data_IF_839161029424
#
_entry.id   IF_839161029424
#
_cell.length_a   1.000
_cell.length_b   1.000
_cell.length_c   1.000
_cell.angle_alpha   90.00
_cell.angle_beta   90.00
_cell.angle_gamma   90.00
#
_symmetry.space_group_name_H-M   'P 1'
#
loop_
_entity.id
_entity.type
_entity.pdbx_description
1 polymer ?
#
# COMPACT_ATOMS: atom_id res chain seq x y z
N UNK A 1 -19.95 32.95 -13.52
CA UNK A 1 -18.98 33.12 -12.08
C UNK A 1 -19.68 31.78 -11.19
N UNK A 2 -20.62 31.51 -11.31
CA UNK A 2 -21.33 30.52 -10.28
C UNK A 2 -20.94 28.88 -10.45
N UNK A 3 -20.68 29.01 -11.68
CA UNK A 3 -20.23 27.74 -12.04
C UNK A 3 -18.99 27.02 -11.38
N UNK A 4 -18.30 27.65 -11.25
CA UNK A 4 -16.87 27.85 -11.06
C UNK A 4 -16.87 27.08 -9.35
N UNK A 5 -18.08 28.11 -8.39
CA UNK A 5 -18.37 27.45 -7.45
C UNK A 5 -18.58 25.77 -6.69
N UNK A 6 -19.82 25.55 -7.73
CA UNK A 6 -20.14 24.30 -7.55
C UNK A 6 -19.17 22.97 -8.27
N UNK A 7 -18.28 23.65 -9.25
CA UNK A 7 -17.19 22.42 -9.63
C UNK A 7 -16.05 22.71 -9.02
N UNK A 8 -15.73 23.88 -8.01
CA UNK A 8 -14.92 23.61 -6.73
C UNK A 8 -15.41 22.62 -5.75
N UNK A 9 -16.37 22.80 -5.11
CA UNK A 9 -17.01 21.95 -4.39
C UNK A 9 -17.61 20.78 -4.37
N UNK A 10 -17.35 20.50 -5.72
CA UNK A 10 -18.10 18.65 -6.65
C UNK A 10 -16.11 18.17 -6.14
N UNK A 11 -15.23 19.41 -6.78
CA UNK A 11 -13.90 18.60 -7.03
C UNK A 11 -13.60 18.42 -5.06
N UNK A 12 -13.65 19.28 -4.40
CA UNK A 12 -13.62 18.99 -2.79
C UNK A 12 -13.95 17.68 -2.49
N UNK A 13 -15.27 17.37 -2.31
CA UNK A 13 -16.36 16.00 -1.99
C UNK A 13 -15.23 15.18 -2.80
N UNK A 14 -15.31 14.99 -4.01
CA UNK A 14 -14.77 13.96 -4.30
C UNK A 14 -13.35 13.36 -4.10
N UNK A 15 -12.31 14.96 -3.70
CA UNK A 15 -10.95 14.11 -3.42
C UNK A 15 -11.14 14.24 -1.68
N UNK A 16 -12.39 14.21 -1.18
CA UNK A 16 -12.69 14.32 0.42
C UNK A 16 -13.11 12.55 0.45
N UNK A 17 -13.44 12.07 -0.71
CA UNK A 17 -13.98 10.57 -0.56
C UNK A 17 -12.70 10.10 -0.97
N UNK A 18 -11.93 10.11 -1.87
CA UNK A 18 -10.74 9.32 -1.69
C UNK A 18 -10.13 9.34 -0.72
N UNK A 19 -9.92 10.89 0.32
CA UNK A 19 -9.11 10.21 1.08
C UNK A 19 -9.53 9.65 2.62
N UNK A 20 -10.80 9.58 2.53
CA UNK A 20 -12.28 8.39 3.42
C UNK A 20 -11.66 7.24 2.98
N UNK A 21 -11.13 7.10 1.56
CA UNK A 21 -11.34 5.48 1.32
C UNK A 21 -10.07 4.84 1.46
N UNK A 22 -8.84 6.02 0.86
CA UNK A 22 -7.25 6.00 0.96
C UNK A 22 -7.54 5.10 3.09
N UNK A 23 -8.14 5.85 3.90
CA UNK A 23 -8.07 6.00 5.59
C UNK A 23 -8.02 4.57 6.02
N UNK A 24 -9.91 4.50 5.45
CA UNK A 24 -10.15 2.97 5.14
C UNK A 24 -9.78 1.84 4.84
N UNK A 25 -8.99 2.26 4.11
CA UNK A 25 -8.27 0.59 3.34
C UNK A 25 -6.94 0.29 4.53
N UNK A 26 -6.26 1.39 4.96
CA UNK A 26 -5.41 1.74 5.63
C UNK A 26 -6.15 1.23 7.15
N UNK A 27 -6.72 1.41 7.75
CA UNK A 27 -7.41 0.98 8.78
C UNK A 27 -7.87 -0.57 8.72
N UNK A 28 -8.05 -0.90 7.66
CA UNK A 28 -8.84 -2.44 7.21
C UNK A 28 -7.58 -3.64 7.27
N UNK A 29 -6.45 -2.44 6.73
CA UNK A 29 -4.97 -3.60 6.71
C UNK A 29 -4.25 -3.09 7.85
N UNK A 30 -4.32 -2.82 9.22
CA UNK A 30 -3.76 -2.36 10.40
C UNK A 30 -3.05 -3.62 10.82
N UNK A 31 -3.23 -5.03 10.62
CA UNK A 31 -3.30 -6.10 11.24
C UNK A 31 -2.34 -6.90 10.18
N UNK A 32 -2.43 -6.76 8.54
CA UNK A 32 -2.38 -7.26 7.52
C UNK A 32 -0.69 -6.84 7.53
N UNK A 33 -0.01 -8.65 8.08
CA UNK A 33 1.51 -8.75 7.80
C UNK A 33 2.34 -7.88 6.39
N UNK A 34 3.44 -6.85 6.88
CA UNK A 34 3.83 -6.38 5.45
C UNK A 34 3.26 -5.39 4.53
N UNK A 35 2.30 -4.39 5.39
CA UNK A 35 1.09 -3.85 4.65
C UNK A 35 1.81 -2.42 4.82
N UNK A 36 2.17 -1.70 3.92
CA UNK A 36 2.60 -0.06 3.62
C UNK A 36 1.24 0.79 3.39
N UNK A 37 1.58 1.52 4.03
CA UNK A 37 0.45 2.71 4.20
C UNK A 37 0.37 3.22 2.88
N UNK A 38 -0.72 3.83 2.51
CA UNK A 38 -0.93 4.53 1.68
C UNK A 38 -1.67 6.08 1.95
N UNK A 39 -0.63 7.09 1.44
CA UNK A 39 -0.39 8.12 2.03
C UNK A 39 -1.30 9.14 0.93
N UNK A 40 -2.27 9.72 0.65
CA UNK A 40 -2.73 11.10 -0.06
C UNK A 40 -1.90 11.95 0.26
N UNK A 41 -1.07 12.32 -0.89
CA UNK A 41 -0.70 14.09 -0.89
C UNK A 41 -1.52 14.99 -1.83
N UNK A 42 -1.79 15.56 -0.90
CA UNK A 42 -2.07 16.43 -1.88
C UNK A 42 -0.91 17.74 -2.27
N UNK A 43 -1.04 17.38 -3.77
CA UNK A 43 -0.79 18.26 -4.57
C UNK A 43 -1.42 19.14 -4.94
N UNK A 44 -0.97 20.37 -3.78
CA UNK A 44 -1.72 21.55 -4.45
C UNK A 44 -0.69 22.69 -5.21
N UNK A 45 -0.72 21.83 -6.52
CA UNK A 45 -0.41 22.11 -7.71
C UNK A 45 -1.08 23.40 -7.68
N UNK A 46 -0.96 24.72 -6.85
CA UNK A 46 -1.04 25.72 -7.32
C UNK A 46 -0.43 26.05 -8.90
N UNK A 47 -1.40 25.35 -9.62
CA UNK A 47 -0.70 25.98 -10.82
C UNK A 47 -0.92 27.11 -11.41
N UNK A 48 0.42 27.60 -11.19
CA UNK A 48 0.66 29.26 -11.89
C UNK A 48 0.30 28.77 -13.11
N UNK A 49 -0.72 29.82 -13.27
CA UNK A 49 -1.24 30.31 -14.77
C UNK A 49 -3.06 30.24 -14.86
N UNK A 50 -3.04 31.62 -14.58
CA UNK A 50 -4.72 32.21 -15.50
C UNK A 50 -4.97 30.72 -16.14
N UNK A 51 -6.26 30.58 -16.68
CA UNK A 51 -6.69 29.74 -17.34
C UNK A 51 -6.10 28.00 -17.78
N UNK A 52 -7.22 27.70 -17.04
CA UNK A 52 -7.72 26.26 -17.27
C UNK A 52 -8.01 25.38 -15.94
N UNK A 53 -9.16 25.92 -15.90
CA UNK A 53 -9.62 24.80 -14.91
C UNK A 53 -10.36 23.53 -14.92
N UNK A 54 -8.91 23.06 -15.97
CA UNK A 54 -9.49 21.53 -16.24
C UNK A 54 -8.32 20.28 -15.76
N UNK A 55 -7.85 20.33 -14.39
CA UNK A 55 -7.02 19.52 -13.79
C UNK A 55 -6.66 19.61 -13.04
N UNK A 56 -8.39 19.46 -11.98
CA UNK A 56 -8.46 19.20 -10.58
C UNK A 56 -8.10 17.76 -10.23
N UNK A 57 -6.56 17.49 -10.00
CA UNK A 57 -6.52 16.17 -9.07
C UNK A 57 -5.85 14.86 -10.15
N UNK A 58 -4.55 15.06 -10.58
CA UNK A 58 -3.68 13.97 -10.44
C UNK A 58 -3.02 13.73 -8.60
N UNK A 59 -4.41 13.38 -8.27
CA UNK A 59 -4.21 12.47 -6.46
C UNK A 59 -3.23 11.81 -6.74
N UNK A 60 -1.59 11.37 -6.98
CA UNK A 60 -0.94 10.04 -6.29
C UNK A 60 -0.63 9.58 -5.17
N UNK A 61 -1.66 8.94 -4.93
CA UNK A 61 -1.04 8.27 -3.42
C UNK A 61 0.10 7.42 -3.41
N UNK A 62 0.96 7.99 -2.11
CA UNK A 62 2.40 7.38 -1.88
C UNK A 62 2.09 6.51 -1.27
N UNK A 63 3.21 5.87 -1.74
CA UNK A 63 3.38 4.04 -0.40
C UNK A 63 3.92 4.46 0.40
N UNK A 64 4.06 5.34 1.78
CA UNK A 64 5.02 4.67 2.91
C UNK A 64 5.94 3.51 3.38
N UNK A 65 6.81 3.41 2.84
CA UNK A 65 7.83 2.28 2.76
C UNK A 65 8.45 2.18 4.29
N UNK A 66 8.25 3.59 5.24
CA UNK A 66 9.16 2.65 6.48
C UNK A 66 8.13 1.59 7.42
N UNK A 67 9.48 1.01 7.78
CA UNK A 67 9.32 -0.24 8.46
C UNK A 67 8.12 -0.45 9.65
N UNK A 68 7.23 -1.30 9.66
CA UNK A 68 6.08 -1.62 10.38
C UNK A 68 7.18 -2.48 11.52
N UNK A 69 6.55 -2.43 12.92
CA UNK A 69 6.85 -3.25 14.35
C UNK A 69 7.43 -4.50 13.88
N UNK A 70 8.21 -5.34 14.10
CA UNK A 70 8.55 -6.37 13.95
C UNK A 70 7.75 -7.12 14.97
N UNK A 71 7.45 -8.48 15.04
CA UNK A 71 6.60 -9.61 15.80
C UNK A 71 7.20 -10.63 16.05
N UNK A 72 7.64 -11.56 17.00
CA UNK A 72 8.00 -12.61 17.09
C UNK A 72 6.99 -13.62 16.85
N UNK A 73 6.31 -14.32 15.96
CA UNK A 73 5.64 -15.92 16.05
C UNK A 73 5.70 -16.90 16.60
N UNK A 74 7.01 -17.05 16.12
CA UNK A 74 7.88 -18.56 16.21
C UNK A 74 7.46 -19.17 15.41
N UNK A 75 6.25 -19.29 14.43
CA UNK A 75 6.39 -20.54 13.26
C UNK A 75 8.02 -20.41 11.95
N UNK A 76 8.35 -21.21 11.87
CA UNK A 76 9.30 -21.21 11.18
C UNK A 76 9.30 -20.91 9.34
N UNK A 77 8.07 -20.41 9.10
CA UNK A 77 7.62 -20.53 7.68
C UNK A 77 7.32 -18.61 7.52
N UNK A 78 7.04 -18.30 8.89
CA UNK A 78 7.20 -16.50 9.09
C UNK A 78 8.67 -16.35 9.31
N UNK A 79 8.74 -15.33 8.08
CA UNK A 79 10.05 -14.42 7.99
C UNK A 79 9.49 -12.38 7.73
N UNK A 80 10.59 -12.16 8.78
CA UNK A 80 10.91 -10.74 8.13
C UNK A 80 11.99 -10.27 7.84
N UNK A 81 11.85 -9.53 7.41
CA UNK A 81 13.28 -8.43 7.10
C UNK A 81 13.37 -7.57 7.61
N UNK A 82 14.26 -7.35 7.70
CA UNK A 82 15.75 -6.37 8.77
C UNK A 82 16.14 -5.69 7.64
N UNK A 83 15.70 -4.22 7.74
CA UNK A 83 16.29 -3.55 6.39
C UNK A 83 15.78 -3.33 5.47
N UNK A 84 16.31 -2.38 3.95
CA UNK A 84 15.82 -2.26 3.17
C UNK A 84 15.43 -3.28 1.98
N UNK A 85 14.49 -4.07 1.17
CA UNK A 85 14.27 -4.64 0.54
C UNK A 85 12.60 -5.84 0.73
N UNK A 86 12.82 -6.08 -0.31
CA UNK A 86 11.15 -7.11 -0.57
C UNK A 86 11.38 -8.84 -0.71
N UNK A 87 10.79 -9.44 -0.44
CA UNK A 87 10.24 -10.69 -1.14
C UNK A 87 10.19 -10.99 -2.37
N UNK A 88 10.09 -12.11 -3.32
CA UNK A 88 9.95 -11.82 -4.84
C UNK A 88 8.59 -13.04 -4.38
N UNK A 89 7.78 -12.88 -5.24
CA UNK A 89 6.72 -13.35 -5.34
C UNK A 89 6.19 -14.00 -7.01
N UNK A 90 6.01 -14.78 -7.76
CA UNK A 90 5.59 -15.11 -9.08
C UNK A 90 4.34 -14.77 -9.13
N UNK A 91 3.35 -14.40 -10.16
CA UNK A 91 2.35 -14.30 -10.10
C UNK A 91 2.01 -14.49 -11.57
N UNK A 92 0.58 -14.88 -12.10
CA UNK A 92 0.41 -15.37 -13.54
C UNK A 92 0.85 -13.51 -14.79
N UNK A 93 1.17 -12.62 -13.89
CA UNK A 93 1.50 -11.56 -14.48
C UNK A 93 2.52 -11.09 -14.65
N UNK A 94 3.48 -11.99 -13.87
CA UNK A 94 5.26 -11.58 -13.76
C UNK A 94 5.33 -11.44 -12.42
N UNK A 95 6.37 -10.95 -12.00
CA UNK A 95 7.16 -11.47 -10.83
C UNK A 95 6.48 -10.19 -10.26
N UNK A 96 6.10 -10.15 -8.28
CA UNK A 96 5.79 -9.04 -7.78
C UNK A 96 6.23 -9.06 -6.32
N UNK A 97 6.55 -7.88 -5.85
CA UNK A 97 7.51 -8.02 -4.87
C UNK A 97 6.36 -7.60 -3.28
N UNK A 98 7.35 -8.18 -2.07
CA UNK A 98 6.11 -8.14 -0.77
C UNK A 98 7.20 -7.74 -0.02
N UNK A 99 6.42 -7.35 1.35
CA UNK A 99 6.81 -7.21 2.54
C UNK A 99 6.48 -8.66 3.45
N UNK A 100 5.24 -8.99 2.67
CA UNK A 100 4.73 -9.93 3.90
C UNK A 100 5.78 -11.32 3.87
N UNK A 101 5.70 -11.58 5.27
CA UNK A 101 6.96 -12.83 5.12
C UNK A 101 5.79 -14.29 5.61
N UNK A 102 4.40 -14.00 5.76
CA UNK A 102 3.84 -15.34 6.19
C UNK A 102 3.18 -16.19 5.35
N UNK A 103 4.66 -16.98 5.31
CA UNK A 103 4.72 -17.98 4.16
C UNK A 103 4.27 -19.02 4.57
N UNK A 104 3.85 -20.56 3.83
CA UNK A 104 3.19 -21.62 4.13
C UNK A 104 3.92 -22.24 2.88
N UNK A 105 3.69 -23.80 2.98
CA UNK A 105 3.59 -25.04 2.46
C UNK A 105 2.74 -25.64 0.97
N UNK A 106 2.57 -25.28 0.14
CA UNK A 106 1.06 -26.33 -0.70
C UNK A 106 1.43 -27.76 -0.70
N UNK A 107 0.91 -28.10 -1.60
CA UNK A 107 0.34 -29.77 -1.04
C UNK A 107 2.06 -30.37 -1.63
N UNK A 108 2.73 -29.92 -2.96
CA UNK A 108 3.85 -29.65 -3.94
C UNK A 108 5.07 -29.50 -2.96
N UNK A 109 4.83 -29.04 -1.67
CA UNK A 109 6.12 -28.43 -0.64
C UNK A 109 6.91 -27.42 -1.13
N UNK A 110 6.32 -26.63 -2.14
CA UNK A 110 6.67 -25.57 -2.89
C UNK A 110 5.98 -24.40 -1.51
N UNK A 111 7.12 -22.71 -1.29
CA UNK A 111 7.06 -22.14 -0.24
C UNK A 111 6.04 -21.42 -1.12
N UNK A 112 5.09 -20.90 -0.71
CA UNK A 112 3.43 -19.99 -0.84
C UNK A 112 3.62 -18.91 0.00
N UNK A 113 3.17 -17.17 -0.45
CA UNK A 113 2.36 -16.51 0.51
C UNK A 113 1.10 -17.10 0.86
N UNK A 114 0.45 -15.85 1.58
CA UNK A 114 -0.44 -16.33 2.29
C UNK A 114 -2.13 -15.97 0.99
N UNK A 115 -1.66 -15.68 -0.31
CA UNK A 115 -2.51 -15.79 -1.47
C UNK A 115 -2.16 -16.95 -1.97
N UNK A 116 -1.31 -17.96 -1.47
CA UNK A 116 -1.44 -18.96 -3.09
C UNK A 116 0.13 -19.36 -4.20
N UNK A 117 0.54 -17.77 -4.01
CA UNK A 117 1.84 -16.91 -4.81
C UNK A 117 3.28 -17.96 -4.56
N UNK A 118 3.44 -18.47 -5.39
CA UNK A 118 5.18 -18.73 -5.15
C UNK A 118 5.85 -17.77 -4.81
N UNK A 119 6.87 -18.00 -3.70
CA UNK A 119 7.84 -17.55 -3.17
C UNK A 119 9.03 -17.76 -4.26
N UNK A 120 9.70 -16.57 -4.72
CA UNK A 120 11.00 -17.07 -5.69
C UNK A 120 12.30 -17.17 -4.84
N UNK A 121 13.68 -17.88 -4.69
CA UNK A 121 14.71 -18.44 -4.69
C UNK A 121 16.10 -17.88 -5.98
N UNK A 122 17.10 -18.40 -5.16
CA UNK A 122 17.64 -17.33 -6.51
C UNK A 122 17.88 -18.66 -7.55
N UNK A 123 17.10 -19.86 -7.89
CA UNK A 123 17.24 -20.75 -8.31
C UNK A 123 15.69 -21.50 -9.13
N UNK A 124 15.02 -20.17 -8.34
CA UNK A 124 12.83 -20.36 -8.91
C UNK A 124 12.78 -20.66 -7.81
N UNK A 125 11.62 -21.01 -8.00
CA UNK A 125 10.37 -21.40 -6.59
C UNK A 125 11.12 -22.35 -6.02
N UNK A 126 11.10 -22.02 -4.92
CA UNK A 126 11.38 -22.44 -3.50
C UNK A 126 11.17 -24.25 -3.39
N UNK A 127 11.13 -25.23 -3.53
CA UNK A 127 10.87 -26.51 -2.92
C UNK A 127 11.47 -26.54 -1.53
N UNK A 128 10.59 -26.95 -0.30
CA UNK A 128 11.35 -27.53 0.65
C UNK A 128 10.68 -28.97 1.03
N UNK A 129 11.43 -29.84 1.11
CA UNK A 129 11.15 -31.36 1.19
C UNK A 129 12.10 -31.89 2.53
N UNK A 130 11.15 -31.64 3.62
CA UNK A 130 11.84 -31.96 5.10
C UNK A 130 11.57 -31.27 6.19
N UNK A 131 11.70 -32.11 7.30
CA UNK A 131 10.70 -31.43 8.68
C UNK A 131 11.81 -30.11 8.99
N UNK A 132 12.91 -30.30 9.28
CA UNK A 132 13.65 -29.59 10.15
C UNK A 132 14.11 -28.13 9.05
N UNK A 133 13.07 -27.02 8.75
CA UNK A 133 13.35 -25.77 7.67
C UNK A 133 14.34 -24.52 8.83
N UNK A 134 15.49 -24.41 8.36
CA UNK A 134 16.03 -23.23 9.25
C UNK A 134 16.38 -22.13 7.83
N UNK A 135 16.36 -20.91 7.97
CA UNK A 135 16.31 -20.03 7.09
C UNK A 135 17.47 -18.90 8.09
N UNK A 136 18.82 -19.02 7.40
CA UNK A 136 19.46 -18.13 8.24
C UNK A 136 19.58 -16.58 7.67
N UNK A 137 20.06 -15.58 8.61
CA UNK A 137 19.64 -14.24 8.29
C UNK A 137 20.02 -13.80 7.01
N UNK A 138 21.13 -14.25 5.76
CA UNK A 138 21.50 -14.19 4.56
C UNK A 138 20.33 -14.89 3.71
N UNK A 139 19.22 -15.26 4.14
CA UNK A 139 18.52 -15.78 3.03
C UNK A 139 18.43 -17.22 2.81
N UNK A 140 20.17 -17.89 3.33
CA UNK A 140 19.68 -19.29 2.98
C UNK A 140 19.17 -20.05 3.52
N UNK A 141 18.28 -21.12 2.77
CA UNK A 141 17.28 -22.06 3.40
C UNK A 141 18.02 -23.71 3.50
N UNK A 142 18.05 -23.95 4.56
CA UNK A 142 18.41 -25.36 5.67
C UNK A 142 17.06 -26.27 5.48
N UNK A 143 17.21 -27.20 5.22
CA UNK A 143 16.22 -28.43 4.89
C UNK A 143 17.06 -29.34 5.87
N UNK A 144 16.50 -30.12 7.46
CA UNK A 144 17.23 -31.21 7.20
C UNK A 144 18.62 -31.29 7.68
N UNK A 145 19.62 -29.81 7.01
CA UNK A 145 21.28 -29.08 7.89
C UNK A 145 21.66 -29.13 6.16
N UNK A 146 20.83 -29.45 5.23
CA UNK A 146 21.45 -29.27 3.79
C UNK A 146 21.02 -27.94 3.50
N UNK A 147 21.40 -26.87 2.48
CA UNK A 147 21.54 -25.95 1.86
C UNK A 147 20.61 -26.11 0.73
N UNK A 148 18.89 -25.56 0.08
CA UNK A 148 18.73 -25.90 -0.53
C UNK A 148 18.73 -25.27 -1.74
N UNK A 149 18.33 -23.58 -1.35
CA UNK A 149 18.27 -22.33 -1.76
C UNK A 149 18.52 -21.39 -0.86
N UNK A 150 18.84 -20.24 -1.69
CA UNK A 150 18.47 -18.91 -1.26
C UNK A 150 17.07 -17.98 -1.49
N UNK A 151 16.52 -17.33 -0.44
CA UNK A 151 15.56 -16.67 -0.72
C UNK A 151 16.53 -15.15 -2.16
N UNK A 152 15.28 -15.18 -2.31
CA UNK A 152 16.14 -13.58 -3.54
C UNK A 152 15.24 -12.01 -2.96
N UNK A 153 16.19 -12.20 -2.33
CA UNK A 153 16.08 -10.50 -1.80
C UNK A 153 16.44 -9.02 -2.71
N UNK A 154 15.47 -8.04 -2.78
CA UNK A 154 15.70 -7.36 -3.95
C UNK A 154 15.30 -5.53 -3.14
N UNK A 155 16.16 -4.80 -3.65
CA UNK A 155 15.57 -3.86 -3.15
C UNK A 155 15.45 -2.32 -4.48
N UNK A 156 15.24 -1.43 -4.70
CA UNK A 156 15.22 -0.81 -5.82
C UNK A 156 15.57 0.66 -5.41
N UNK A 157 16.09 1.39 -5.94
CA UNK A 157 17.04 2.89 -5.95
C UNK A 157 15.95 3.48 -5.66
N UNK A 158 14.57 3.83 -6.27
CA UNK A 158 13.58 4.58 -6.07
C UNK A 158 12.20 4.16 -5.79
N UNK A 159 12.00 4.22 -4.70
CA UNK A 159 10.86 3.26 -3.82
C UNK A 159 9.80 3.83 -5.06
N UNK A 160 9.41 5.09 -4.60
CA UNK A 160 8.33 5.51 -5.37
C UNK A 160 7.86 5.32 -6.52
N UNK A 161 8.70 4.52 -7.48
CA UNK A 161 8.22 4.34 -8.64
C UNK A 161 7.22 2.90 -8.44
N UNK A 162 7.52 2.26 -7.26
CA UNK A 162 7.05 0.79 -7.09
C UNK A 162 5.25 1.25 -6.81
N UNK A 163 4.32 0.41 -7.49
CA UNK A 163 3.00 0.49 -7.54
C UNK A 163 2.42 -0.58 -6.88
N UNK A 164 1.18 -0.37 -6.36
CA UNK A 164 0.83 -1.51 -5.38
C UNK A 164 -0.41 -1.98 -5.93
N UNK A 165 -0.28 -3.36 -6.17
CA UNK A 165 -0.80 -5.06 -6.79
C UNK A 165 -1.59 -5.65 -5.68
N UNK A 166 -3.31 -4.56 -5.01
CA UNK A 166 -3.90 -5.49 -3.94
C UNK A 166 -3.17 -4.79 -2.83
N UNK A 167 -3.23 -5.86 -1.36
CA UNK A 167 -3.41 -5.08 -0.65
C UNK A 167 -1.49 -5.01 0.50
N UNK A 168 -0.95 -6.66 -0.46
CA UNK A 168 0.68 -6.52 0.19
C UNK A 168 2.04 -6.89 -0.75
N UNK A 169 1.35 -6.51 -2.39
CA UNK A 169 2.24 -7.19 -3.59
C UNK A 169 2.25 -5.58 -4.14
N UNK A 170 3.52 -5.49 -5.04
CA UNK A 170 4.14 -4.47 -5.49
C UNK A 170 4.53 -4.81 -6.64
N UNK A 171 4.42 -3.75 -7.92
CA UNK A 171 4.95 -3.72 -8.95
C UNK A 171 5.78 -2.89 -9.01
N UNK A 172 6.97 -3.10 -9.94
CA UNK A 172 8.25 -1.96 -10.48
C UNK A 172 7.68 -2.07 -12.16
N UNK A 173 7.59 -0.51 -12.29
CA UNK A 173 7.28 -0.66 -13.90
C UNK A 173 8.93 -0.90 -14.74
N UNK A 174 10.01 -1.06 -13.53
CA UNK A 174 11.20 -1.28 -13.97
C UNK A 174 11.85 -2.54 -13.46
N UNK A 175 11.46 -3.67 -13.77
CA UNK A 175 12.13 -4.45 -13.14
C UNK A 175 13.90 -4.97 -13.35
N UNK A 176 14.05 -4.53 -14.24
CA UNK A 176 15.55 -4.30 -14.94
C UNK A 176 16.54 -3.73 -14.01
N UNK A 177 15.57 -2.65 -12.79
CA UNK A 177 16.30 -1.42 -12.00
C UNK A 177 16.43 -2.56 -10.35
N UNK A 178 15.47 -3.63 -10.20
CA UNK A 178 16.21 -4.33 -9.37
C UNK A 178 17.87 -4.58 -8.83
N UNK A 179 17.62 -4.38 -7.35
CA UNK A 179 19.51 -4.52 -7.07
C UNK A 179 19.20 -5.73 -5.92
N UNK A 180 20.20 -6.75 -5.33
CA UNK A 180 19.85 -7.39 -4.47
C UNK A 180 20.48 -6.58 -3.09
N UNK A 181 19.38 -7.07 -2.52
CA UNK A 181 19.77 -6.10 -1.00
C UNK A 181 20.57 -7.24 -0.13
N UNK A 182 21.78 -6.27 -0.59
CA UNK A 182 23.03 -7.42 0.31
C UNK A 182 23.21 -6.70 1.85
N UNK A 183 22.29 -5.77 2.67
CA UNK A 183 22.71 -5.37 3.43
C UNK A 183 21.40 -5.75 4.74
N UNK A 184 20.49 -6.01 3.80
CA UNK A 184 19.61 -6.60 4.48
C UNK A 184 19.51 -8.19 5.30
N UNK A 185 18.68 -8.37 6.28
CA UNK A 185 18.81 -9.56 6.89
C UNK A 185 17.44 -10.55 7.33
N UNK A 186 17.32 -11.49 7.22
CA UNK A 186 16.06 -12.16 7.55
C UNK A 186 15.85 -12.75 8.56
N UNK A 187 14.90 -12.56 9.47
CA UNK A 187 14.59 -12.29 11.07
C UNK A 187 13.65 -14.21 10.62
N UNK A 188 13.70 -15.32 10.84
CA UNK A 188 12.92 -16.06 10.86
C UNK A 188 11.57 -16.20 12.51
N UNK A 189 11.04 -16.82 11.86
CA UNK A 189 9.44 -16.96 13.24
C UNK A 189 9.41 -15.82 13.77
N UNK A 190 9.47 -14.42 12.68
CA UNK A 190 8.99 -13.14 13.23
C UNK A 190 8.14 -12.62 12.02
N UNK A 191 7.51 -11.90 11.80
CA UNK A 191 6.58 -10.88 11.05
C UNK A 191 6.76 -9.46 10.87
N UNK A 192 6.91 -8.98 10.05
CA UNK A 192 6.69 -7.10 9.73
C UNK A 192 5.42 -6.91 9.78
N UNK A 193 4.86 -6.37 11.09
CA UNK A 193 3.67 -5.55 10.90
C UNK A 193 3.07 -4.56 10.06
N UNK A 194 2.06 -3.90 9.88
CA UNK A 194 1.80 -3.13 9.46
C UNK A 194 2.55 -1.75 9.99
N UNK A 195 2.55 -0.72 8.87
CA UNK A 195 2.82 0.38 8.99
C UNK A 195 2.27 1.67 9.59
N UNK A 196 0.58 1.50 10.15
CA UNK A 196 -0.31 2.34 9.83
C UNK A 196 -0.55 1.87 11.58
N UNK A 197 -1.01 3.27 12.11
CA UNK A 197 -1.01 3.79 13.36
C UNK A 197 -2.57 3.65 13.66
N UNK A 198 -3.50 2.89 13.67
CA UNK A 198 -4.85 2.64 13.99
C UNK A 198 -5.61 3.81 14.47
N UNK A 199 -4.69 4.38 15.27
CA UNK A 199 -5.34 5.88 16.37
C UNK A 199 -5.21 6.73 15.15
N UNK A 200 -4.51 7.09 14.59
CA UNK A 200 -3.90 8.39 13.69
C UNK A 200 -5.12 8.25 12.50
N UNK A 201 -5.03 6.81 12.39
CA UNK A 201 -6.05 6.81 11.07
C UNK A 201 -7.21 6.65 11.43
N UNK A 202 -7.82 6.89 12.76
CA UNK A 202 -9.62 7.09 12.90
C UNK A 202 -9.20 8.25 13.17
N UNK A 203 -8.40 9.09 14.15
CA UNK A 203 -8.47 10.76 13.99
C UNK A 203 -8.84 11.11 12.69
N UNK A 204 -8.02 10.63 11.74
CA UNK A 204 -7.85 11.40 10.30
C UNK A 204 -9.07 11.26 9.63
N UNK A 205 -9.92 10.04 9.95
CA UNK A 205 -11.43 9.55 9.49
C UNK A 205 -12.16 10.59 9.90
N UNK A 206 -12.11 10.84 11.36
CA UNK A 206 -12.99 11.98 12.27
C UNK A 206 -13.01 13.09 11.30
N UNK A 207 -11.77 13.52 11.54
CA UNK A 207 -11.89 15.34 10.43
C UNK A 207 -12.23 15.35 8.93
N UNK A 208 -11.65 13.91 8.31
CA UNK A 208 -12.33 13.55 6.95
C UNK A 208 -13.59 13.46 6.81
N UNK A 209 -14.48 13.06 8.08
CA UNK A 209 -16.18 12.89 8.09
C UNK A 209 -16.38 14.79 8.26
N UNK A 210 -15.80 15.02 9.41
CA UNK A 210 -16.02 16.62 9.79
C UNK A 210 -16.33 17.55 8.04
N UNK A 211 -15.53 17.37 6.85
CA UNK A 211 -14.72 18.16 6.35
C UNK A 211 -15.96 17.84 5.07
N UNK A 212 -15.88 16.57 4.96
CA UNK A 212 -17.28 16.16 4.15
C UNK A 212 -18.65 16.77 4.40
N UNK A 213 -18.74 16.83 5.85
CA UNK A 213 -20.40 17.29 6.02
C UNK A 213 -20.06 18.78 5.86
N UNK A 214 -19.03 19.37 6.09
CA UNK A 214 -18.80 20.54 5.94
C UNK A 214 -18.94 20.89 4.37
N UNK A 215 -18.80 20.05 3.26
CA UNK A 215 -18.81 20.56 1.77
C UNK A 215 -20.40 20.35 1.26
N UNK A 216 -20.47 19.14 2.08
CA UNK A 216 -22.27 19.07 1.89
C UNK A 216 -23.47 20.14 2.31
N UNK A 217 -22.84 20.59 3.34
CA UNK A 217 -23.58 22.24 3.95
C UNK A 217 -23.38 23.24 2.79
N UNK A 218 -22.07 23.11 2.55
CA UNK A 218 -21.97 24.82 1.56
C UNK A 218 -22.80 24.62 0.03
N UNK A 219 -22.94 23.19 -0.53
CA UNK A 219 -23.73 22.84 -1.51
C UNK A 219 -25.21 23.19 -1.12
N UNK A 220 -25.44 22.35 -0.37
CA UNK A 220 -27.29 22.40 -0.03
C UNK A 220 -27.41 24.38 0.11
N UNK A 221 -26.51 24.57 0.74
CA UNK A 221 -26.62 26.32 1.01
C UNK A 221 -26.44 27.46 -0.28
N UNK A 222 -25.86 26.35 -0.89
CA UNK A 222 -25.99 27.24 -2.46
C UNK A 222 -27.15 26.96 -3.11
N UNK A 223 -27.69 26.01 -2.94
CA UNK A 223 -28.55 25.32 -3.62
C UNK A 223 -30.28 25.85 -3.03
N UNK A 224 -30.04 26.37 -2.04
CA UNK A 224 -31.24 27.24 -1.54
C UNK A 224 -31.05 28.34 -1.44
N UNK A 225 -29.76 29.17 -1.97
CA UNK A 225 -29.96 30.75 -2.39
C UNK A 225 -30.07 30.96 -4.17
N UNK A 226 -29.97 29.87 -4.99
CA UNK A 226 -30.96 29.83 -6.25
C UNK A 226 -32.24 29.50 -6.17
N UNK A 227 -32.95 28.45 -5.22
CA UNK A 227 -34.28 28.79 -4.99
C UNK A 227 -34.60 29.73 -4.84
N UNK A 228 -33.79 30.49 -4.02
CA UNK A 228 -34.80 31.95 -3.51
C UNK A 228 -34.82 32.67 -4.17
N UNK A 229 -33.50 32.97 -4.94
CA UNK A 229 -33.17 34.05 -6.08
C UNK A 229 -34.13 34.06 -7.07
N UNK A 230 -34.45 32.43 -7.69
CA UNK A 230 -35.34 32.05 -8.80
C UNK A 230 -36.95 32.41 -8.40
N UNK A 231 -37.35 32.44 -7.13
CA UNK A 231 -38.73 32.64 -6.62
C UNK A 231 -39.04 34.22 -6.46
N UNK A 232 -38.46 34.74 -6.02
CA UNK A 232 -38.09 37.07 -6.13
C UNK A 232 -37.85 37.12 -7.49
N UNK A 233 -37.23 36.94 -8.72
CA UNK A 233 -36.53 36.86 -9.47
C UNK A 233 -38.16 36.58 -10.40
N UNK A 234 -38.80 35.64 -10.20
CA UNK A 234 -40.18 35.14 -11.04
C UNK A 234 -41.63 35.84 -10.34
N UNK A 235 -41.19 36.78 -8.99
CA UNK A 235 -42.69 37.17 -8.43
C UNK A 235 -42.72 38.78 -9.05
N UNK A 236 -41.95 39.40 -10.20
CA UNK A 236 -42.04 40.37 -10.95
C UNK A 236 -43.13 40.81 -11.64
#
# INVERSE_FOLDING_TARGET
MRNSQTVAALGAFRQQARISHTIANNLSNVQTAGFKRDVSVFNSILSQARNRFQNVGNDTSKISFLPGSTQRTGNALDLAIEGDGFFKVKTTNGIRYTRSGNFGLNKDRVLINAEGLPVLGQRGEITLNGKNIVVEGNGSIKVDGNEVDRIALVTFPTLDALQKEGHTLFQSPSPENETAADRSEILQGALEGSNVNPIQEMLSLLDSHRTYEACIKIIQSDDTLDSKAVNEIGRV
#
